data_IF_951730782280
#
_entry.id   IF_951730782280
#
_cell.length_a   1.000
_cell.length_b   1.000
_cell.length_c   1.000
_cell.angle_alpha   90.00
_cell.angle_beta   90.00
_cell.angle_gamma   90.00
#
_symmetry.space_group_name_H-M   'P 1'
#
loop_
_entity.id
_entity.type
_entity.pdbx_description
1 polymer ?
#
# COMPACT_ATOMS: atom_id res chain seq x y z
N UNK A 1 8.65 -22.20 -17.99
CA UNK A 1 8.89 -22.27 -16.48
C UNK A 1 8.63 -21.00 -15.99
N UNK A 2 7.57 -21.24 -14.84
CA UNK A 2 6.68 -19.93 -14.57
C UNK A 2 7.52 -19.22 -13.53
N UNK A 3 7.98 -17.78 -13.34
CA UNK A 3 8.64 -17.17 -12.52
C UNK A 3 7.72 -16.31 -11.33
N UNK A 4 7.80 -16.59 -10.23
CA UNK A 4 6.86 -15.87 -8.96
C UNK A 4 7.68 -15.34 -8.20
N UNK A 5 7.95 -14.47 -7.57
CA UNK A 5 8.33 -12.98 -6.69
C UNK A 5 7.77 -12.26 -6.58
N UNK A 6 8.52 -12.24 -4.92
CA UNK A 6 7.62 -11.35 -3.74
C UNK A 6 10.02 -10.46 -3.94
N UNK A 7 9.27 -8.82 -4.46
CA UNK A 7 10.14 -8.01 -4.15
C UNK A 7 10.00 -6.83 -2.93
N UNK A 8 10.25 -7.17 -2.03
CA UNK A 8 10.17 -6.03 -0.55
C UNK A 8 11.23 -5.31 -0.57
N UNK A 9 10.33 -3.86 -0.64
CA UNK A 9 11.18 -2.55 -1.22
C UNK A 9 11.32 -1.34 0.11
N UNK A 10 11.92 -0.60 0.00
CA UNK A 10 11.83 0.29 1.42
C UNK A 10 11.29 1.62 0.37
N UNK A 11 10.71 2.58 0.89
CA UNK A 11 10.01 3.85 0.77
C UNK A 11 10.68 4.97 0.04
N UNK A 12 10.39 4.98 -1.12
CA UNK A 12 10.87 5.31 -2.37
C UNK A 12 12.20 4.97 -2.79
N UNK A 13 12.28 3.77 -3.16
CA UNK A 13 12.99 2.64 -4.10
C UNK A 13 12.55 2.62 -5.64
N UNK A 14 11.39 3.52 -5.83
CA UNK A 14 11.05 2.99 -7.35
C UNK A 14 9.87 2.23 -7.30
N UNK A 15 9.32 1.14 -6.85
CA UNK A 15 8.60 0.19 -6.71
C UNK A 15 7.82 0.16 -7.93
N UNK A 16 6.60 0.94 -8.08
CA UNK A 16 6.40 1.15 -9.51
C UNK A 16 7.22 1.51 -10.39
N UNK A 17 8.25 2.21 -10.75
CA UNK A 17 9.30 2.13 -11.86
C UNK A 17 9.74 0.96 -12.24
N UNK A 18 10.06 0.22 -11.20
CA UNK A 18 10.73 -1.39 -11.27
C UNK A 18 9.50 -2.51 -11.96
N UNK A 19 8.20 -2.22 -11.40
CA UNK A 19 7.27 -2.99 -12.09
C UNK A 19 7.31 -2.83 -13.81
N UNK A 20 7.03 -1.30 -14.21
CA UNK A 20 6.84 -0.34 -15.55
C UNK A 20 7.94 -0.64 -16.44
N UNK A 21 9.51 -1.13 -15.65
CA UNK A 21 10.47 -0.93 -16.86
C UNK A 21 10.91 -2.36 -17.10
N UNK A 22 9.81 -3.34 -16.19
CA UNK A 22 9.73 -4.49 -17.22
C UNK A 22 8.44 -4.92 -18.26
N UNK A 23 7.64 -4.16 -18.64
CA UNK A 23 6.38 -4.18 -19.76
C UNK A 23 7.37 -3.77 -20.89
N UNK A 24 6.55 -4.59 -21.79
CA UNK A 24 7.04 -4.77 -23.24
C UNK A 24 5.54 -5.21 -24.21
N UNK A 25 6.05 -4.51 -25.56
CA UNK A 25 4.29 -4.99 -26.25
C UNK A 25 4.27 -6.05 -26.31
N UNK A 26 5.10 -7.13 -26.62
CA UNK A 26 5.11 -8.68 -26.79
C UNK A 26 4.01 -10.13 -26.04
N UNK A 27 4.36 -9.12 -24.71
CA UNK A 27 3.09 -10.31 -23.13
C UNK A 27 2.35 -9.25 -22.87
N UNK A 28 1.26 -10.14 -22.47
CA UNK A 28 0.05 -9.59 -21.78
C UNK A 28 0.72 -9.24 -20.23
N UNK A 29 0.11 -7.91 -20.02
CA UNK A 29 0.60 -7.40 -18.37
C UNK A 29 -0.84 -7.10 -17.59
N UNK A 30 -0.59 -7.83 -16.40
CA UNK A 30 -2.22 -7.20 -15.43
C UNK A 30 -1.72 -6.31 -14.15
N UNK A 31 -1.73 -5.31 -14.15
CA UNK A 31 -1.09 -4.85 -13.04
C UNK A 31 -1.82 -4.43 -11.93
N UNK A 32 -1.92 -4.62 -10.88
CA UNK A 32 -3.02 -4.42 -9.87
C UNK A 32 -2.49 -3.69 -8.47
N UNK A 33 -3.25 -2.44 -8.57
CA UNK A 33 -2.86 -1.72 -7.43
C UNK A 33 -4.08 -1.52 -6.45
N UNK A 34 -3.84 -0.34 -5.12
CA UNK A 34 -4.73 -0.81 -3.98
C UNK A 34 -5.76 0.73 -4.52
N UNK A 35 -4.94 1.84 -4.27
CA UNK A 35 -5.76 2.90 -4.68
C UNK A 35 -5.73 3.46 -6.37
N UNK A 36 -7.25 4.57 -6.33
CA UNK A 36 -7.79 5.12 -7.81
C UNK A 36 -6.29 5.69 -8.00
N UNK A 37 -5.78 6.20 -6.94
CA UNK A 37 -4.69 7.61 -7.06
C UNK A 37 -3.16 6.61 -7.65
N UNK A 38 -2.83 6.01 -7.54
CA UNK A 38 -1.77 5.18 -7.33
C UNK A 38 -2.17 4.37 -9.45
N UNK A 39 -3.63 3.84 -9.37
CA UNK A 39 -3.50 3.17 -10.55
C UNK A 39 -3.49 4.55 -11.77
N UNK A 40 -3.89 5.53 -11.56
CA UNK A 40 -4.11 6.77 -12.19
C UNK A 40 -2.35 6.77 -12.50
N UNK A 41 -1.51 7.15 -11.75
CA UNK A 41 -0.07 7.36 -11.95
C UNK A 41 0.55 6.06 -12.47
N UNK A 42 0.22 4.91 -12.16
CA UNK A 42 1.09 3.72 -13.16
C UNK A 42 0.32 4.09 -14.76
N UNK A 43 -0.95 4.49 -14.81
CA UNK A 43 -1.32 4.52 -16.15
C UNK A 43 -0.28 5.56 -17.26
N UNK A 44 -0.18 6.41 -16.06
CA UNK A 44 0.21 8.13 -16.42
C UNK A 44 1.48 7.67 -17.41
N UNK A 45 2.39 6.44 -16.46
CA UNK A 45 3.71 6.57 -16.05
C UNK A 45 4.09 5.18 -17.32
N UNK A 46 2.92 4.38 -17.91
CA UNK A 46 3.18 3.76 -18.69
C UNK A 46 2.81 4.35 -20.41
N UNK A 47 1.92 5.52 -19.96
CA UNK A 47 1.75 6.56 -21.42
C UNK A 47 2.66 6.92 -21.78
N UNK A 48 4.15 7.55 -20.65
CA UNK A 48 5.03 8.00 -20.71
C UNK A 48 6.06 7.24 -21.49
N UNK A 49 6.46 6.19 -21.18
CA UNK A 49 7.09 5.32 -21.46
C UNK A 49 6.87 4.74 -23.03
N UNK A 50 5.40 4.47 -22.98
CA UNK A 50 5.36 3.73 -24.22
C UNK A 50 4.41 4.87 -25.37
N UNK A 51 4.30 6.09 -25.27
CA UNK A 51 3.77 7.26 -25.76
C UNK A 51 2.11 6.77 -25.46
N UNK A 52 1.36 5.77 -25.53
CA UNK A 52 0.00 6.04 -25.09
C UNK A 52 0.57 4.65 -24.36
N UNK A 53 -1.39 3.88 -24.05
CA UNK A 53 -1.63 2.97 -22.58
C UNK A 53 -1.77 1.68 -24.27
N UNK A 54 -1.05 0.83 -24.41
CA UNK A 54 -1.04 -0.51 -25.10
C UNK A 54 -1.79 -1.31 -24.78
N UNK A 55 -2.89 -1.55 -25.43
CA UNK A 55 -4.17 -2.80 -25.32
C UNK A 55 -3.77 -4.23 -24.47
N UNK A 56 -2.48 -4.51 -24.96
CA UNK A 56 -1.63 -5.78 -24.02
C UNK A 56 -1.26 -5.94 -22.30
N UNK A 57 -1.39 -4.47 -21.85
CA UNK A 57 -1.47 -4.05 -20.77
C UNK A 57 -2.66 -3.37 -20.21
N UNK A 58 -2.88 -4.03 -19.07
CA UNK A 58 -4.36 -3.63 -18.26
C UNK A 58 -3.81 -3.30 -16.87
N UNK A 59 -4.61 -2.04 -16.43
CA UNK A 59 -4.14 -1.57 -15.32
C UNK A 59 -5.26 -1.61 -13.69
N UNK A 60 -5.72 -1.97 -13.17
CA UNK A 60 -6.45 -2.16 -12.38
C UNK A 60 -6.81 -1.80 -10.92
N UNK A 61 -7.75 -1.02 -10.13
CA UNK A 61 -7.69 -1.27 -8.63
C UNK A 61 -7.79 -2.44 -8.14
N UNK A 62 -7.43 -2.72 -7.44
CA UNK A 62 -7.94 -4.19 -6.57
C UNK A 62 -9.30 -4.68 -6.59
N UNK A 63 -10.00 -3.75 -5.90
CA UNK A 63 -11.49 -4.48 -6.21
C UNK A 63 -12.22 -3.97 -7.44
N UNK A 64 -11.45 -3.21 -8.34
CA UNK A 64 -11.71 -3.54 -9.74
C UNK A 64 -11.52 -4.39 -10.39
N UNK A 65 -10.48 -5.22 -10.23
CA UNK A 65 -9.56 -6.52 -10.61
C UNK A 65 -10.79 -7.76 -10.31
N UNK A 66 -11.12 -7.58 -8.70
CA UNK A 66 -12.13 -8.42 -7.83
C UNK A 66 -13.29 -8.71 -8.73
N UNK A 67 -13.77 -7.61 -8.85
CA UNK A 67 -15.64 -7.56 -9.15
C UNK A 67 -15.26 -7.53 -10.96
N UNK A 68 -14.61 -7.14 -11.63
CA UNK A 68 -14.53 -7.09 -13.62
C UNK A 68 -13.91 -8.31 -13.70
N UNK A 69 -13.17 -8.93 -13.21
CA UNK A 69 -12.30 -10.15 -14.12
C UNK A 69 -12.82 -11.28 -12.88
N UNK A 70 -12.51 -11.03 -11.63
CA UNK A 70 -13.22 -12.48 -11.03
C UNK A 70 -14.39 -12.90 -11.00
N UNK A 71 -15.56 -11.75 -10.45
CA UNK A 71 -16.74 -12.07 -10.22
C UNK A 71 -17.87 -12.06 -11.57
N UNK A 72 -17.79 -10.51 -11.90
CA UNK A 72 -18.91 -10.02 -13.13
C UNK A 72 -18.75 -11.05 -14.05
N UNK A 73 -18.12 -12.05 -14.58
CA UNK A 73 -18.12 -12.95 -15.96
C UNK A 73 -18.82 -13.82 -15.73
N UNK A 74 -18.87 -14.14 -14.01
CA UNK A 74 -19.65 -15.78 -13.61
C UNK A 74 -20.78 -15.35 -13.41
N UNK A 75 -20.58 -14.48 -12.57
CA UNK A 75 -22.06 -13.50 -11.53
C UNK A 75 -23.07 -13.31 -12.49
N UNK A 76 -23.06 -12.26 -13.54
CA UNK A 76 -23.60 -11.32 -14.09
C UNK A 76 -25.16 -11.45 -14.44
N UNK A 77 -25.52 -12.66 -15.22
CA UNK A 77 -26.93 -13.13 -15.34
C UNK A 77 -27.49 -13.90 -14.36
N UNK A 78 -26.49 -14.41 -13.43
CA UNK A 78 -26.87 -15.38 -11.90
C UNK A 78 -27.79 -14.49 -10.67
N UNK A 79 -27.03 -13.08 -10.69
CA UNK A 79 -27.42 -12.35 -9.36
C UNK A 79 -27.92 -10.58 -10.01
N UNK A 80 -28.20 -10.59 -11.43
CA UNK A 80 -28.06 -8.92 -12.26
C UNK A 80 -26.70 -8.12 -11.80
N UNK A 81 -25.77 -8.31 -11.57
CA UNK A 81 -24.93 -8.03 -11.29
C UNK A 81 -24.87 -6.34 -11.62
N UNK A 82 -25.05 -5.43 -11.11
CA UNK A 82 -25.22 -3.64 -11.09
C UNK A 82 -23.87 -3.24 -11.31
N UNK A 83 -23.01 -3.38 -9.80
CA UNK A 83 -21.72 -2.86 -9.64
C UNK A 83 -21.08 -3.11 -8.39
N UNK A 84 -20.20 -2.53 -7.80
CA UNK A 84 -20.03 -2.48 -6.13
C UNK A 84 -20.21 -1.73 -5.05
N UNK A 85 -20.69 -2.13 -4.37
CA UNK A 85 -21.21 -0.79 -2.74
C UNK A 85 -19.41 -0.66 -2.72
N UNK A 86 -19.06 0.44 -2.67
CA UNK A 86 -17.75 0.83 -1.97
C UNK A 86 -17.87 1.49 -0.58
N UNK A 87 -19.00 1.55 0.45
CA UNK A 87 -19.01 2.03 1.48
C UNK A 87 -19.45 0.39 2.20
N UNK A 88 -18.92 0.57 3.73
CA UNK A 88 -19.16 -0.39 4.29
C UNK A 88 -20.71 -1.19 4.11
N UNK A 89 -20.86 -2.41 4.20
CA UNK A 89 -22.14 -2.94 4.32
C UNK A 89 -22.85 -2.85 5.55
N UNK A 90 -24.60 -2.49 5.39
CA UNK A 90 -25.30 -2.73 6.65
C UNK A 90 -24.76 -3.83 7.58
N UNK A 91 -25.08 -3.28 9.11
CA UNK A 91 -24.87 -4.52 9.81
C UNK A 91 -25.16 -5.34 10.05
N UNK A 92 -26.35 -5.48 9.36
CA UNK A 92 -27.68 -6.60 9.72
C UNK A 92 -27.39 -7.65 8.71
N UNK A 93 -26.30 -7.40 7.81
CA UNK A 93 -25.70 -8.71 6.88
C UNK A 93 -24.63 -8.99 8.03
N UNK A 94 -24.47 -8.60 8.70
CA UNK A 94 -22.93 -9.75 9.21
C UNK A 94 -24.07 -11.15 10.04
N UNK A 95 -25.00 -10.81 10.46
CA UNK A 95 -25.72 -11.85 10.92
C UNK A 95 -26.33 -12.78 10.04
N UNK A 96 -26.33 -12.28 8.65
CA UNK A 96 -26.72 -13.63 8.19
C UNK A 96 -25.69 -14.90 7.54
N UNK A 97 -25.78 -16.13 7.65
CA UNK A 97 -25.16 -17.15 7.79
C UNK A 97 -24.31 -17.26 6.41
N UNK A 98 -23.29 -17.75 5.93
CA UNK A 98 -22.49 -17.77 4.71
C UNK A 98 -22.62 -18.22 3.40
N UNK A 99 -23.84 -19.09 4.02
CA UNK A 99 -24.67 -19.71 2.91
C UNK A 99 -25.35 -18.62 1.95
N UNK A 100 -26.00 -17.21 2.71
CA UNK A 100 -26.75 -16.85 1.89
C UNK A 100 -26.30 -15.45 1.36
N UNK A 101 -26.39 -15.49 0.05
CA UNK A 101 -26.29 -14.28 -0.78
C UNK A 101 -26.18 -12.43 -0.55
N UNK A 102 -27.28 -12.69 0.47
CA UNK A 102 -27.39 -11.38 1.28
C UNK A 102 -26.39 -10.65 2.21
N UNK A 103 -25.65 -11.63 2.63
CA UNK A 103 -24.46 -11.57 2.89
C UNK A 103 -23.28 -11.04 1.97
N UNK A 104 -23.51 -11.15 0.86
CA UNK A 104 -22.12 -10.78 0.08
C UNK A 104 -22.71 -9.51 -0.74
N UNK A 105 -24.06 -9.04 -1.21
CA UNK A 105 -24.78 -8.36 -1.92
C UNK A 105 -25.82 -7.70 -1.48
N UNK A 106 -26.26 -6.30 -2.02
CA UNK A 106 -27.74 -6.17 -1.75
C UNK A 106 -28.41 -6.28 -2.85
N UNK A 107 -30.09 -6.00 -2.48
CA UNK A 107 -30.70 -6.56 -2.96
C UNK A 107 -31.10 -5.94 -4.72
N UNK A 108 -30.63 -4.77 -4.62
CA UNK A 108 -30.46 -3.94 -5.89
C UNK A 108 -29.30 -4.76 -7.11
N UNK A 109 -28.52 -5.31 -6.86
CA UNK A 109 -27.64 -6.11 -7.63
C UNK A 109 -26.00 -5.50 -7.40
N UNK A 110 -26.49 -4.81 -5.77
CA UNK A 110 -24.37 -4.23 -6.02
C UNK A 110 -23.84 -5.36 -4.69
N UNK A 111 -22.59 -5.61 -5.11
CA UNK A 111 -21.44 -6.43 -4.17
C UNK A 111 -21.11 -5.80 -3.21
N UNK A 112 -21.06 -6.00 -1.58
CA UNK A 112 -20.05 -5.46 -0.97
C UNK A 112 -18.64 -5.63 -1.03
N UNK A 113 -17.56 -4.55 -1.93
CA UNK A 113 -16.39 -4.25 -1.99
C UNK A 113 -15.62 -5.56 -0.79
N UNK A 114 -15.64 -4.88 0.27
CA UNK A 114 -15.22 -5.91 1.41
C UNK A 114 -15.03 -7.51 1.64
N UNK A 115 -16.05 -7.60 0.74
CA UNK A 115 -16.40 -9.33 0.65
C UNK A 115 -16.39 -10.04 -0.45
N UNK A 116 -15.99 -9.14 -1.45
CA UNK A 116 -15.45 -10.06 -2.90
C UNK A 116 -14.82 -10.97 -3.02
N UNK A 117 -13.81 -10.81 -1.77
CA UNK A 117 -12.87 -12.28 -1.99
C UNK A 117 -13.94 -13.23 -1.52
N UNK A 118 -14.58 -13.47 -0.50
CA UNK A 118 -15.65 -14.15 -0.16
C UNK A 118 -17.03 -14.66 -0.68
N UNK A 119 -17.42 -14.02 -1.76
CA UNK A 119 -18.12 -14.09 -2.78
C UNK A 119 -17.54 -15.45 -3.90
N UNK A 120 -16.08 -14.94 -4.32
CA UNK A 120 -15.56 -15.98 -5.29
C UNK A 120 -15.21 -17.27 -4.52
N UNK A 121 -15.20 -17.15 -2.65
CA UNK A 121 -14.73 -18.76 -2.28
C UNK A 121 -16.61 -19.36 -2.06
N UNK A 122 -17.28 -18.17 -2.01
CA UNK A 122 -18.76 -19.29 -1.74
C UNK A 122 -19.46 -19.26 -2.84
N UNK A 123 -19.19 -18.73 -4.11
CA UNK A 123 -19.63 -19.18 -5.07
C UNK A 123 -18.69 -20.46 -6.13
N UNK A 124 -17.35 -21.12 -5.23
CA UNK A 124 -16.38 -21.63 -5.80
C UNK A 124 -15.84 -21.35 -7.08
N UNK A 125 -15.22 -19.80 -7.41
CA UNK A 125 -15.18 -19.27 -8.60
C UNK A 125 -13.39 -19.50 -8.77
N UNK A 126 -12.77 -19.75 -8.02
CA UNK A 126 -11.25 -20.13 -7.47
C UNK A 126 -10.78 -20.16 -8.86
N UNK A 127 -10.86 -21.78 -9.17
CA UNK A 127 -10.03 -22.00 -10.39
C UNK A 127 -10.85 -22.14 -11.94
N UNK A 128 -11.88 -21.16 -11.92
CA UNK A 128 -12.54 -20.67 -13.21
C UNK A 128 -11.97 -19.29 -13.07
N UNK A 129 -11.52 -18.86 -11.94
CA UNK A 129 -10.75 -17.36 -12.63
C UNK A 129 -9.14 -17.64 -12.53
N UNK A 130 -8.87 -18.60 -12.11
CA UNK A 130 -7.00 -19.66 -12.52
C UNK A 130 -7.05 -19.17 -13.87
N UNK A 131 -8.16 -20.06 -14.20
CA UNK A 131 -8.05 -20.74 -15.95
C UNK A 131 -8.24 -19.56 -16.92
N UNK A 132 -9.71 -18.41 -16.31
CA UNK A 132 -9.48 -17.18 -17.09
C UNK A 132 -8.02 -16.32 -17.10
N UNK A 133 -7.29 -16.47 -15.97
CA UNK A 133 -6.34 -15.41 -15.89
C UNK A 133 -4.97 -15.97 -16.32
N UNK A 134 -5.06 -17.53 -16.68
CA UNK A 134 -3.74 -18.09 -17.79
C UNK A 134 -4.24 -17.77 -19.02
N UNK A 135 -5.51 -17.79 -19.86
CA UNK A 135 -5.89 -17.20 -20.91
C UNK A 135 -5.73 -15.90 -21.17
N UNK A 136 -5.76 -14.72 -20.32
CA UNK A 136 -5.41 -13.49 -20.53
C UNK A 136 -4.53 -12.32 -20.18
N UNK A 137 -3.73 -13.46 -19.64
CA UNK A 137 -2.82 -12.67 -19.01
C UNK A 137 -1.00 -13.78 -18.66
N UNK A 138 -0.04 -12.73 -19.15
CA UNK A 138 1.02 -13.85 -19.37
C UNK A 138 1.72 -13.38 -17.58
N UNK A 139 1.73 -12.15 -16.95
CA UNK A 139 2.50 -11.81 -16.04
C UNK A 139 1.30 -10.99 -15.44
N UNK A 140 1.23 -11.30 -13.91
CA UNK A 140 0.29 -10.33 -13.09
C UNK A 140 1.39 -9.87 -12.63
N UNK A 141 1.41 -8.44 -11.82
CA UNK A 141 2.13 -7.58 -11.24
C UNK A 141 0.89 -7.12 -10.32
N UNK A 142 1.50 -6.83 -8.81
CA UNK A 142 1.27 -6.60 -7.67
C UNK A 142 1.54 -5.37 -6.97
N UNK A 143 1.29 -4.11 -7.52
CA UNK A 143 1.66 -3.42 -6.27
C UNK A 143 1.36 -2.93 -4.82
N UNK A 144 1.75 -2.64 -4.22
CA UNK A 144 1.45 -2.27 -2.51
C UNK A 144 1.24 -3.36 -2.13
N UNK A 145 1.49 -4.72 -2.22
CA UNK A 145 1.29 -6.23 -1.82
C UNK A 145 0.60 -5.98 -0.09
N UNK A 146 1.56 -4.98 0.38
CA UNK A 146 1.73 -5.12 1.99
C UNK A 146 0.22 -4.76 2.64
N UNK A 147 -0.92 -4.10 1.65
CA UNK A 147 -1.72 -3.67 1.92
C UNK A 147 -2.90 -4.72 1.86
N UNK A 148 -2.68 -5.36 1.19
CA UNK A 148 -3.17 -6.93 1.41
C UNK A 148 -3.40 -7.43 2.87
N UNK A 149 -4.62 -7.80 3.10
CA UNK A 149 -5.64 -7.96 4.30
C UNK A 149 -6.37 -9.70 4.25
N UNK A 150 -6.33 -9.84 5.33
CA UNK A 150 -7.88 -10.91 5.98
C UNK A 150 -7.73 -11.79 4.41
N UNK A 151 -9.28 -12.24 4.12
CA UNK A 151 -9.39 -12.77 2.89
C UNK A 151 -9.21 -12.55 1.25
N UNK A 152 -8.54 -11.29 1.64
CA UNK A 152 -8.19 -10.72 -0.13
C UNK A 152 -6.51 -11.62 -0.08
N UNK A 153 -5.26 -11.57 1.00
CA UNK A 153 -4.38 -11.69 1.47
C UNK A 153 -4.48 -13.38 0.31
N UNK A 154 -5.46 -14.23 0.98
CA UNK A 154 -5.51 -15.68 0.89
C UNK A 154 -6.25 -15.67 -0.42
N UNK A 155 -6.58 -15.66 -1.03
CA UNK A 155 -7.39 -15.79 -2.47
C UNK A 155 -6.32 -14.47 -3.55
N UNK A 156 -5.56 -14.06 -2.96
CA UNK A 156 -4.01 -13.39 -4.00
C UNK A 156 -3.31 -14.82 -3.86
N UNK A 157 -3.12 -15.31 -2.56
CA UNK A 157 -2.29 -16.12 -2.13
C UNK A 157 -2.85 -17.72 -3.16
N UNK A 158 -4.11 -17.82 -2.91
CA UNK A 158 -4.52 -19.20 -4.09
C UNK A 158 -4.36 -18.77 -5.56
N UNK A 159 -4.81 -17.42 -5.84
CA UNK A 159 -4.51 -17.20 -7.34
C UNK A 159 -3.46 -17.31 -7.74
N UNK A 160 -1.77 -16.91 -7.15
CA UNK A 160 -0.70 -17.29 -7.33
C UNK A 160 0.02 -18.44 -7.75
N UNK A 161 -1.26 -19.54 -7.26
CA UNK A 161 -0.96 -21.00 -7.87
C UNK A 161 -1.08 -21.28 -9.41
N UNK A 162 -1.40 -20.51 -10.15
CA UNK A 162 -1.78 -20.85 -11.66
C UNK A 162 -0.97 -20.33 -12.48
N UNK A 163 -0.99 -21.04 -13.72
CA UNK A 163 0.69 -21.18 -14.00
C UNK A 163 1.09 -19.74 -15.10
N UNK A 164 1.00 -18.85 -14.30
CA UNK A 164 1.31 -17.41 -15.04
C UNK A 164 2.65 -16.82 -14.41
N UNK A 165 3.58 -16.01 -14.62
CA UNK A 165 3.97 -15.17 -13.89
C UNK A 165 3.72 -14.31 -12.97
N UNK A 166 4.16 -14.37 -11.33
CA UNK A 166 3.98 -13.31 -10.56
C UNK A 166 4.73 -12.75 -10.04
N UNK A 167 4.86 -11.09 -10.06
CA UNK A 167 5.69 -10.13 -9.45
C UNK A 167 4.63 -9.23 -8.15
N UNK A 168 5.00 -9.51 -6.58
CA UNK A 168 4.70 -9.26 -6.18
C UNK A 168 5.53 -7.72 -5.78
N UNK A 169 5.11 -6.37 -5.46
CA UNK A 169 6.19 -5.41 -4.90
C UNK A 169 5.42 -4.54 -3.70
N UNK A 170 6.28 -4.28 -2.43
CA UNK A 170 5.62 -3.97 -1.96
C UNK A 170 6.94 -3.38 -0.27
N UNK A 171 6.09 -2.91 0.65
CA UNK A 171 7.07 -2.46 1.62
C UNK A 171 6.62 -2.39 2.70
N UNK A 172 6.81 -3.88 3.38
CA UNK A 172 6.26 -4.44 4.96
C UNK A 172 6.06 -3.43 5.93
N UNK A 173 6.74 -2.03 6.56
CA UNK A 173 6.43 -1.42 7.00
C UNK A 173 5.93 -0.10 6.67
N UNK A 174 5.54 0.42 5.88
CA UNK A 174 4.34 1.06 4.81
C UNK A 174 2.85 0.77 5.04
N UNK A 175 2.90 -0.36 5.68
CA UNK A 175 1.74 -1.08 5.91
C UNK A 175 0.65 0.06 6.96
N UNK A 176 -0.17 1.03 6.79
CA UNK A 176 -0.83 2.14 7.02
C UNK A 176 -2.48 1.59 6.77
N UNK A 177 -2.91 0.96 5.47
CA UNK A 177 -4.10 0.91 5.18
C UNK A 177 -4.39 -0.82 4.46
N UNK A 178 -5.47 -1.28 4.71
CA UNK A 178 -5.81 -2.96 4.71
C UNK A 178 -7.00 -2.92 3.78
N UNK A 179 -6.84 -3.85 3.01
CA UNK A 179 -8.11 -4.23 1.49
C UNK A 179 -9.29 -4.46 2.21
N UNK A 180 -9.38 -4.82 3.25
CA UNK A 180 -10.36 -5.57 4.28
C UNK A 180 -10.22 -5.66 5.86
N UNK A 181 -11.02 -5.91 6.30
CA UNK A 181 -11.02 -6.29 8.10
C UNK A 181 -12.24 -7.39 8.52
N UNK A 182 -11.50 -8.64 8.40
CA UNK A 182 -12.00 -9.46 9.29
C UNK A 182 -11.51 -9.64 10.44
N UNK A 183 -12.23 -9.45 11.50
CA UNK A 183 -11.52 -9.36 13.07
C UNK A 183 -10.35 -11.17 12.86
N UNK A 184 -10.93 -11.84 12.68
CA UNK A 184 -10.31 -13.01 12.96
C UNK A 184 -9.57 -13.70 11.87
N UNK A 185 -9.78 -13.07 10.73
CA UNK A 185 -8.66 -13.65 9.34
C UNK A 185 -7.26 -12.67 9.58
N UNK A 186 -6.29 -13.40 9.54
CA UNK A 186 -5.21 -12.88 8.96
C UNK A 186 -4.59 -11.88 10.17
N UNK A 187 -5.11 -11.78 11.40
CA UNK A 187 -4.80 -10.51 12.22
C UNK A 187 -3.43 -10.33 12.62
N UNK A 188 -2.99 -11.22 12.74
CA UNK A 188 -1.28 -11.32 12.79
C UNK A 188 -0.03 -11.35 11.54
N UNK A 189 -0.89 -10.80 10.73
CA UNK A 189 0.05 -11.09 9.11
C UNK A 189 1.24 -10.59 9.04
N UNK A 190 0.27 -8.99 9.19
CA UNK A 190 1.62 -8.17 9.25
C UNK A 190 2.23 -7.24 10.50
N UNK A 191 2.30 -8.83 11.72
CA UNK A 191 2.85 -8.25 13.07
C UNK A 191 4.59 -8.95 13.08
N UNK A 192 4.38 -10.10 12.21
CA UNK A 192 6.17 -10.71 12.30
C UNK A 192 7.12 -10.45 10.76
N UNK A 193 7.94 -10.10 10.51
CA UNK A 193 8.47 -9.56 8.81
C UNK A 193 8.86 -11.43 8.47
N UNK A 194 9.07 -12.14 9.53
CA UNK A 194 9.71 -13.25 8.87
C UNK A 194 8.82 -14.48 8.80
N UNK A 195 7.60 -14.61 9.82
CA UNK A 195 6.00 -14.77 9.60
C UNK A 195 5.59 -14.58 8.09
N UNK A 196 5.54 -13.51 7.65
CA UNK A 196 4.63 -12.44 6.83
C UNK A 196 5.95 -13.24 5.46
N UNK A 197 7.21 -13.19 5.63
CA UNK A 197 8.00 -13.76 4.35
C UNK A 197 7.30 -15.60 4.19
N UNK A 198 7.49 -16.16 5.28
CA UNK A 198 6.93 -17.62 5.06
C UNK A 198 6.16 -17.73 4.30
N UNK A 199 4.61 -16.94 4.29
CA UNK A 199 3.41 -17.10 3.65
C UNK A 199 3.12 -16.73 2.22
N UNK A 200 4.37 -16.00 1.72
CA UNK A 200 4.49 -16.09 0.38
C UNK A 200 5.41 -17.12 0.03
N UNK A 201 6.46 -17.95 0.31
CA UNK A 201 7.52 -18.66 0.75
C UNK A 201 6.63 -20.44 0.17
N UNK A 202 5.42 -20.18 1.43
CA UNK A 202 4.41 -21.56 1.09
C UNK A 202 3.51 -21.58 -0.28
N UNK A 203 3.52 -20.57 -0.95
CA UNK A 203 3.28 -20.81 -2.19
C UNK A 203 4.31 -20.84 -3.70
N UNK A 204 5.59 -21.29 -3.27
CA UNK A 204 6.77 -21.35 -4.16
C UNK A 204 6.89 -19.69 -4.70
N UNK A 205 6.83 -18.76 -3.75
CA UNK A 205 7.24 -16.91 -4.40
C UNK A 205 8.17 -16.62 -3.72
N UNK A 206 9.31 -16.90 -4.79
CA UNK A 206 10.38 -16.16 -4.45
C UNK A 206 10.72 -15.00 -3.54
N UNK A 207 11.82 -15.07 -2.65
CA UNK A 207 11.68 -13.98 -1.77
C UNK A 207 12.95 -13.34 -2.09
N UNK A 208 13.23 -11.70 -2.51
CA UNK A 208 13.98 -10.69 -3.11
C UNK A 208 13.82 -9.38 -1.76
N UNK A 209 15.15 -9.06 -1.00
CA UNK A 209 15.27 -8.36 -0.13
C UNK A 209 16.16 -7.24 -0.99
N UNK A 210 16.35 -7.54 -1.93
CA UNK A 210 17.70 -6.97 -2.21
C UNK A 210 17.71 -5.39 -3.36
N UNK A 211 16.58 -6.11 -4.51
CA UNK A 211 16.83 -5.44 -5.57
C UNK A 211 15.96 -3.77 -5.31
N UNK A 212 15.26 -4.03 -4.15
CA UNK A 212 14.64 -2.15 -4.26
C UNK A 212 15.36 -1.80 -2.41
N UNK A 213 16.45 -2.60 -2.10
CA UNK A 213 16.49 -2.05 -0.58
C UNK A 213 17.33 -0.33 -0.44
N UNK A 214 17.60 -0.14 -1.37
CA UNK A 214 17.74 1.64 -1.68
C UNK A 214 16.59 2.67 -1.98
N UNK A 215 16.81 3.78 -1.17
CA UNK A 215 15.79 4.70 -1.95
C UNK A 215 16.29 5.48 -2.69
N UNK A 216 15.59 5.81 -3.80
CA UNK A 216 15.96 7.10 -4.58
C UNK A 216 15.25 8.57 -4.27
N UNK A 217 14.37 8.88 -3.08
CA UNK A 217 14.27 9.96 -2.27
C UNK A 217 14.70 10.19 -0.98
N UNK A 218 15.09 9.35 -0.58
CA UNK A 218 15.79 10.01 0.69
C UNK A 218 17.10 9.95 0.97
N UNK A 219 17.66 10.80 1.26
CA UNK A 219 18.85 11.35 1.89
C UNK A 219 19.81 9.99 2.55
N UNK A 220 21.25 9.73 2.48
CA UNK A 220 21.69 8.90 3.36
C UNK A 220 21.07 9.28 5.12
N UNK A 221 21.73 10.40 5.11
CA UNK A 221 21.24 11.43 6.82
C UNK A 221 19.50 10.41 7.13
N UNK A 222 18.54 10.58 6.18
CA UNK A 222 17.37 10.14 6.52
C UNK A 222 17.10 8.90 6.33
N UNK A 223 17.96 8.26 5.83
CA UNK A 223 17.85 6.70 5.80
C UNK A 223 18.40 5.90 6.62
N UNK A 224 19.71 6.59 7.39
CA UNK A 224 20.69 6.29 8.28
C UNK A 224 19.69 6.55 9.86
N UNK A 225 19.02 7.74 9.73
CA UNK A 225 17.84 8.32 10.90
C UNK A 225 17.02 6.92 11.12
N UNK A 226 16.14 6.56 9.85
CA UNK A 226 15.03 6.00 9.97
C UNK A 226 15.62 4.09 10.76
N UNK A 227 16.71 4.16 10.48
CA UNK A 227 17.84 2.35 10.11
C UNK A 227 17.36 2.24 11.85
N UNK A 228 18.43 3.92 12.74
CA UNK A 228 19.13 3.32 13.68
C UNK A 228 17.87 3.77 14.77
N UNK A 229 16.94 4.73 14.13
CA UNK A 229 15.46 4.65 15.35
C UNK A 229 14.76 3.93 15.39
N UNK A 230 14.36 3.44 13.63
CA UNK A 230 13.22 2.74 13.64
C UNK A 230 13.32 1.33 13.80
N UNK A 231 14.62 0.70 13.55
CA UNK A 231 14.83 -0.66 13.52
C UNK A 231 14.61 -1.05 11.78
N UNK A 232 14.32 -0.37 10.83
CA UNK A 232 14.27 -0.43 9.63
C UNK A 232 14.93 -0.35 8.68
N UNK A 233 16.02 -1.21 7.84
CA UNK A 233 16.89 -1.20 7.40
C UNK A 233 16.66 -0.58 5.59
N UNK A 234 17.19 0.56 5.52
CA UNK A 234 16.88 1.59 4.22
C UNK A 234 18.15 1.89 3.87
N UNK A 235 18.60 1.57 2.81
CA UNK A 235 19.86 2.52 1.84
C UNK A 235 19.61 3.79 1.06
N UNK A 236 19.89 4.40 0.99
CA UNK A 236 19.75 5.43 -0.36
C UNK A 236 20.67 5.24 -1.31
N UNK A 237 20.05 5.91 -2.60
CA UNK A 237 20.83 6.07 -3.80
C UNK A 237 21.46 7.13 -3.85
N UNK A 238 21.17 8.31 -3.21
CA UNK A 238 21.73 9.64 -3.01
C UNK A 238 23.52 9.73 -2.45
N UNK A 239 23.96 10.94 -2.62
CA UNK A 239 25.19 10.90 -1.97
C UNK A 239 25.00 12.51 -1.02
N UNK A 240 24.10 13.47 -1.32
CA UNK A 240 23.88 14.30 -0.41
C UNK A 240 23.55 14.28 0.58
N UNK A 241 23.74 15.13 1.70
CA UNK A 241 23.67 15.21 3.11
C UNK A 241 22.21 16.36 2.97
N UNK A 242 21.73 15.62 4.21
CA UNK A 242 20.52 16.66 4.38
C UNK A 242 20.42 17.18 6.06
N UNK A 243 19.26 17.81 6.83
CA UNK A 243 19.24 17.90 7.80
C UNK A 243 17.71 17.55 8.30
N UNK A 244 18.08 17.03 9.63
CA UNK A 244 17.08 16.58 10.57
C UNK A 244 17.14 17.60 11.85
N UNK A 245 16.40 18.56 12.10
CA UNK A 245 16.79 19.61 13.11
C UNK A 245 15.01 19.71 13.68
N UNK A 246 15.28 19.78 14.87
CA UNK A 246 14.54 19.35 16.07
C UNK A 246 14.21 20.85 16.21
N UNK A 247 12.98 21.70 16.45
CA UNK A 247 12.43 22.90 16.52
C UNK A 247 11.48 22.60 18.09
N UNK A 248 11.98 23.54 18.98
CA UNK A 248 11.75 23.84 20.36
C UNK A 248 11.68 24.92 20.91
N UNK A 249 11.95 25.89 19.62
CA UNK A 249 11.33 27.33 19.92
C UNK A 249 9.90 27.72 18.83
N UNK A 250 9.12 28.28 19.66
CA UNK A 250 7.42 28.71 18.71
C UNK A 250 7.85 29.70 17.42
N UNK A 251 9.03 30.41 18.23
CA UNK A 251 9.19 31.76 17.53
C UNK A 251 9.63 31.05 15.59
N UNK A 252 10.61 30.15 15.97
CA UNK A 252 11.31 29.48 14.73
C UNK A 252 10.23 28.43 14.07
N UNK A 253 9.37 28.08 14.91
CA UNK A 253 8.22 27.02 14.14
C UNK A 253 7.25 27.95 13.45
N UNK A 254 6.34 29.19 13.39
CA UNK A 254 6.22 29.92 13.20
C UNK A 254 6.10 30.07 11.52
N UNK A 255 7.61 30.40 11.18
CA UNK A 255 8.04 30.80 9.34
C UNK A 255 7.69 29.35 8.61
N UNK A 256 8.29 27.99 9.49
CA UNK A 256 7.82 27.00 9.21
C UNK A 256 6.53 26.22 8.26
N UNK A 257 5.68 26.82 9.74
CA UNK A 257 4.28 26.77 9.49
C UNK A 257 3.74 27.38 8.29
N UNK A 258 4.44 28.65 7.97
CA UNK A 258 3.42 29.41 6.96
C UNK A 258 4.22 28.94 5.77
N UNK A 259 5.32 28.30 5.79
CA UNK A 259 5.40 27.87 4.27
C UNK A 259 5.20 27.08 3.84
N UNK A 260 4.19 27.22 2.41
CA UNK A 260 3.57 26.22 2.04
C UNK A 260 4.76 25.16 0.82
N UNK A 261 5.65 25.65 0.93
CA UNK A 261 6.90 24.16 0.04
C UNK A 261 6.93 23.13 0.97
N UNK A 262 7.20 23.55 2.35
CA UNK A 262 7.39 22.37 3.71
C UNK A 262 5.98 22.10 4.10
N UNK A 263 5.69 20.52 3.59
CA UNK A 263 4.48 19.95 4.33
C UNK A 263 4.37 19.71 5.32
N UNK A 264 3.21 19.59 5.79
CA UNK A 264 3.29 19.92 7.36
C UNK A 264 2.76 18.13 7.68
N UNK A 265 3.19 17.21 8.44
CA UNK A 265 2.86 15.95 8.42
C UNK A 265 2.62 15.82 10.00
N UNK A 266 1.31 15.68 10.07
CA UNK A 266 0.49 15.03 11.29
C UNK A 266 0.04 14.02 11.60
N UNK A 267 -0.06 13.06 12.70
CA UNK A 267 -0.50 11.72 13.40
C UNK A 267 -1.85 11.32 13.08
N UNK A 268 -2.96 12.09 12.72
CA UNK A 268 -4.17 12.39 12.42
C UNK A 268 -5.14 13.94 12.63
N UNK A 269 -5.86 14.09 11.84
CA UNK A 269 -6.74 15.09 11.74
C UNK A 269 -6.05 16.51 11.33
N UNK A 270 -5.91 16.31 9.89
CA UNK A 270 -4.75 17.35 9.38
C UNK A 270 -5.75 18.26 8.65
N UNK A 271 -6.85 17.91 8.44
CA UNK A 271 -8.31 18.62 8.04
C UNK A 271 -9.00 19.68 9.10
N UNK A 272 -8.36 19.46 10.60
CA UNK A 272 -8.51 20.58 11.81
C UNK A 272 -7.32 21.16 12.11
N UNK A 273 -6.60 21.98 11.04
CA UNK A 273 -4.91 22.61 11.10
C UNK A 273 -5.07 23.76 10.52
N UNK A 274 -4.95 25.22 10.94
CA UNK A 274 -5.09 26.35 10.48
C UNK A 274 -3.88 26.23 8.95
N UNK A 275 -3.29 25.09 8.77
CA UNK A 275 -1.95 25.06 8.08
C UNK A 275 -1.90 23.57 7.22
N UNK A 276 -1.38 24.28 5.81
CA UNK A 276 -1.22 23.27 4.35
C UNK A 276 -0.97 21.49 5.64
N UNK A 277 -1.53 20.80 5.41
CA UNK A 277 -1.28 19.76 6.48
C UNK A 277 -1.41 18.19 5.68
N UNK A 278 -1.15 16.79 6.08
CA UNK A 278 -1.52 15.83 5.68
C UNK A 278 -1.37 14.84 6.74
N UNK A 279 -1.88 13.98 7.22
CA UNK A 279 -1.79 12.66 7.74
C UNK A 279 -0.53 11.31 8.13
N UNK A 280 0.29 11.23 8.76
CA UNK A 280 1.51 10.37 8.43
C UNK A 280 0.85 9.29 7.27
N UNK A 281 0.09 8.62 7.68
CA UNK A 281 -1.06 7.25 6.62
C UNK A 281 -1.28 8.39 5.19
N UNK A 282 -1.73 8.97 5.21
CA UNK A 282 -2.01 9.44 3.81
C UNK A 282 -1.47 10.19 3.19
N UNK A 283 0.03 10.31 3.12
CA UNK A 283 0.69 10.95 2.59
C UNK A 283 1.44 9.61 1.54
N UNK A 284 1.26 8.51 1.96
CA UNK A 284 2.00 7.39 1.49
C UNK A 284 1.76 7.44 -0.38
N UNK A 285 2.64 7.45 -1.09
CA UNK A 285 2.70 6.94 -2.56
C UNK A 285 2.95 8.67 -3.15
N UNK A 286 3.00 9.89 -2.39
CA UNK A 286 2.87 11.08 -2.52
C UNK A 286 4.48 11.34 -2.67
N UNK A 287 5.18 11.64 -3.93
CA UNK A 287 6.38 11.95 -4.58
C UNK A 287 7.01 13.46 -4.63
N UNK A 288 5.89 14.61 -4.53
CA UNK A 288 6.40 15.89 -4.67
C UNK A 288 6.72 17.04 -3.69
N UNK A 289 6.86 15.96 -2.28
CA UNK A 289 7.57 17.08 -1.31
C UNK A 289 9.08 17.04 -1.23
N UNK A 290 9.58 18.36 -1.30
CA UNK A 290 10.97 18.66 -0.92
C UNK A 290 11.08 18.57 0.62
N UNK A 291 10.66 19.76 1.78
CA UNK A 291 11.05 19.62 2.60
C UNK A 291 9.36 19.26 3.69
N UNK A 292 9.83 18.32 4.85
CA UNK A 292 8.85 18.05 5.88
C UNK A 292 9.23 18.78 7.08
N UNK A 293 7.87 19.18 7.49
CA UNK A 293 8.05 19.15 9.12
C UNK A 293 6.72 17.78 9.88
N UNK A 294 7.77 17.16 10.66
CA UNK A 294 7.11 15.97 11.07
C UNK A 294 6.70 16.70 12.86
N UNK A 295 5.08 16.74 12.70
CA UNK A 295 4.69 17.02 14.22
C UNK A 295 4.26 15.88 14.95
N UNK A 296 5.06 15.69 15.49
CA UNK A 296 5.11 14.34 16.54
C UNK A 296 3.56 14.61 17.52
N UNK A 297 3.33 13.81 18.20
CA UNK A 297 2.23 13.39 19.05
C UNK A 297 2.85 13.44 20.58
N UNK A 298 2.27 13.84 21.40
CA UNK A 298 2.62 13.50 23.19
C UNK A 298 3.31 11.90 23.28
N UNK A 299 2.83 11.11 22.82
CA UNK A 299 3.45 9.68 22.91
C UNK A 299 4.98 9.36 22.03
N UNK A 300 5.22 10.08 20.68
CA UNK A 300 6.34 9.91 19.75
C UNK A 300 7.18 10.75 20.39
N UNK A 301 6.87 11.98 20.71
CA UNK A 301 7.44 12.77 21.31
C UNK A 301 8.11 12.47 22.26
N UNK A 302 7.57 11.99 23.70
CA UNK A 302 8.23 11.32 24.59
C UNK A 302 9.28 9.89 24.14
N UNK A 303 8.80 9.23 23.42
CA UNK A 303 10.34 8.48 22.94
C UNK A 303 11.20 8.73 22.07
N UNK A 304 11.29 9.98 21.24
CA UNK A 304 11.45 10.65 20.77
C UNK A 304 12.94 10.77 21.53
N UNK A 305 12.88 11.98 22.57
CA UNK A 305 13.27 12.27 23.57
C UNK A 305 14.24 10.63 24.59
N UNK A 306 13.55 9.99 24.27
CA UNK A 306 14.43 8.75 24.98
C UNK A 306 15.31 7.85 24.11
N UNK A 307 15.62 8.46 22.87
CA UNK A 307 16.18 7.53 21.98
C UNK A 307 15.72 6.65 21.48
N UNK A 308 14.32 5.67 22.36
CA UNK A 308 13.45 5.02 22.17
C UNK A 308 12.14 4.76 20.82
N UNK A 309 12.35 5.47 20.02
CA UNK A 309 11.37 5.45 18.67
C UNK A 309 10.86 4.06 18.25
N UNK A 310 12.30 2.61 18.60
CA UNK A 310 11.93 1.19 17.98
C UNK A 310 10.83 0.91 18.74
N UNK A 311 10.34 1.13 20.27
CA UNK A 311 9.40 0.70 20.93
C UNK A 311 7.66 1.02 20.84
N UNK A 312 7.78 2.00 19.59
CA UNK A 312 6.57 2.87 19.26
C UNK A 312 5.68 1.39 18.80
N UNK A 313 4.40 1.35 19.19
CA UNK A 313 3.01 0.38 18.99
C UNK A 313 3.54 0.80 17.39
N UNK A 314 3.32 -0.58 16.63
CA UNK A 314 3.88 -0.90 14.96
C UNK A 314 2.66 -0.07 14.27
N UNK A 315 1.61 0.22 14.54
CA UNK A 315 0.73 1.11 13.68
C UNK A 315 1.49 2.38 13.98
N UNK A 316 1.86 3.03 14.56
CA UNK A 316 2.90 4.42 15.29
C UNK A 316 3.92 4.77 14.29
N UNK A 317 4.67 3.41 14.70
CA UNK A 317 5.99 2.92 13.98
C UNK A 317 5.70 3.01 12.02
N UNK A 318 4.92 2.61 11.71
CA UNK A 318 4.95 2.46 10.18
C UNK A 318 4.26 3.65 9.73
N UNK A 319 3.43 4.44 10.70
CA UNK A 319 3.08 5.58 10.13
C UNK A 319 3.98 7.04 10.38
N UNK A 320 4.77 6.61 11.27
CA UNK A 320 6.52 7.40 11.28
C UNK A 320 7.38 7.46 10.23
N UNK A 321 7.46 5.67 9.90
CA UNK A 321 8.23 5.88 8.66
C UNK A 321 7.90 6.10 7.85
N UNK A 322 6.62 6.14 7.01
CA UNK A 322 5.61 6.85 6.24
C UNK A 322 5.85 8.23 6.34
N UNK A 323 5.65 9.25 7.24
CA UNK A 323 6.17 10.06 7.76
C UNK A 323 7.26 10.69 7.01
N UNK A 324 8.62 10.53 7.70
CA UNK A 324 10.00 10.52 7.56
C UNK A 324 10.43 10.17 5.92
N UNK A 325 9.93 9.21 5.53
CA UNK A 325 10.21 8.20 4.03
C UNK A 325 9.91 9.61 2.88
N UNK A 326 9.28 10.82 3.51
CA UNK A 326 8.58 11.59 2.68
C UNK A 326 9.58 12.73 1.91
N UNK A 327 10.28 12.99 2.49
CA UNK A 327 11.12 14.54 2.54
C UNK A 327 12.43 13.82 1.35
N UNK A 328 12.63 14.56 0.46
CA UNK A 328 14.06 14.78 -0.34
C UNK A 328 14.55 15.91 0.17
N UNK A 329 14.70 16.56 1.25
CA UNK A 329 15.57 17.84 1.33
C UNK A 329 15.59 17.40 3.05
N UNK A 330 15.21 18.62 3.98
CA UNK A 330 15.39 18.59 5.30
C UNK A 330 13.88 17.96 5.91
N UNK A 331 14.59 17.54 6.77
CA UNK A 331 13.02 17.36 8.16
C UNK A 331 13.24 17.78 9.11
N UNK A 332 12.29 18.85 9.54
CA UNK A 332 11.75 19.45 10.68
C UNK A 332 10.77 18.25 11.70
N UNK A 333 11.80 18.22 12.89
CA UNK A 333 10.70 17.48 14.17
C UNK A 333 10.02 18.40 15.11
N UNK A 334 8.98 18.34 15.39
CA UNK A 334 8.41 19.44 16.49
C UNK A 334 7.64 18.55 17.28
N UNK A 335 7.34 18.76 18.22
CA UNK A 335 6.43 18.32 19.54
C UNK A 335 4.75 18.95 19.47
N UNK A 336 4.26 18.43 19.17
CA UNK A 336 2.85 18.88 18.79
C UNK A 336 2.12 20.23 20.25
N UNK A 337 2.49 19.79 21.36
CA UNK A 337 2.45 20.92 22.19
C UNK A 337 3.13 22.22 21.97
N UNK A 338 3.80 22.34 20.66
CA UNK A 338 4.19 23.77 20.45
C UNK A 338 3.31 24.31 19.85
N UNK A 339 2.63 23.88 19.31
CA UNK A 339 1.26 24.53 18.44
C UNK A 339 0.23 24.88 19.38
N UNK A 340 -0.09 24.62 20.88
CA UNK A 340 -0.62 25.49 21.72
C UNK A 340 -0.30 26.76 22.33
#
# INVERSE_FOLDING_TARGET
MVDKKLILAVAGSGKTTNLIDKLNLDKRFYLVTYTITSASLIRYRIIKKFGYLPNNIQVFTYFNFLYNFCVKPFLFFKYNLKGIYLENPPEQTNYFKNSDIRKYMSKNGYVYHNRLAKLIEFENLIEDVKLRLEKFCDYFYYDEVQDLGSHDFNFIMELSKSNLNFLFVGDFYQHTYVTSFDRNVNVNLHKDFYKYLKRFEAYDIKIDLKTLSNSWRCSPTICNYITDNLDINIGSHRTDQTKITLIEDKQKLIPILNNNNIIKLVYNNANKRDFKAKNWGECKGEDDFIDTCIIMNTTTYNLYKKDNLKKLAKRTKNKLYVALSRTRGNCYLVNEKLLK
#
